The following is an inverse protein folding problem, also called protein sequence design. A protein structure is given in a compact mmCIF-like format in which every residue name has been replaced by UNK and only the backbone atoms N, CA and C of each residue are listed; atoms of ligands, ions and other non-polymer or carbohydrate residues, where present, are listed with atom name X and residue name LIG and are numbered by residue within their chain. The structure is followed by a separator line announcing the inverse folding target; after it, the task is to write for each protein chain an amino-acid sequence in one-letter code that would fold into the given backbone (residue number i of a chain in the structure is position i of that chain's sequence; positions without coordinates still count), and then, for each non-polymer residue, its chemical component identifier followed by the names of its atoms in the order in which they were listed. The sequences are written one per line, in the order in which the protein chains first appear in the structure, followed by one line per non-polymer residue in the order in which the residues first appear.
data_IF_254544803772
#
_entry.id   IF_254544803772
#
_cell.length_a   1.000
_cell.length_b   1.000
_cell.length_c   1.000
_cell.angle_alpha   90.00
_cell.angle_beta   90.00
_cell.angle_gamma   90.00
#
_symmetry.space_group_name_H-M   'P 1'
#
loop_
_entity.id
_entity.type
_entity.pdbx_description
1 polymer ?
#
# COMPACT_ATOMS: atom_id res chain seq x y z
N UNK A 1 -12.57 -7.69 1.35
CA UNK A 1 -12.50 -6.86 -0.54
C UNK A 1 -13.77 -5.72 0.47
N UNK A 2 -13.56 -4.24 0.58
CA UNK A 2 -14.94 -3.37 0.70
C UNK A 2 -15.68 -3.49 -0.37
N UNK A 3 -16.39 -2.87 -0.37
CA UNK A 3 -17.88 -2.76 -1.62
C UNK A 3 -17.83 -1.35 -0.92
N UNK A 4 -18.03 -0.09 -1.49
CA UNK A 4 -18.32 1.12 -0.83
C UNK A 4 -19.66 1.37 -1.24
N UNK A 5 -20.27 0.87 -2.64
CA UNK A 5 -21.57 1.37 -2.80
C UNK A 5 -22.44 0.63 -1.78
N UNK A 6 -21.89 -0.91 -1.43
CA UNK A 6 -22.87 -0.87 -0.60
C UNK A 6 -23.01 -1.24 1.19
N UNK A 7 -21.31 -0.71 1.43
CA UNK A 7 -21.21 -0.27 2.47
C UNK A 7 -20.79 -1.36 3.75
N UNK A 8 -20.33 -2.82 2.78
CA UNK A 8 -19.89 -4.04 2.79
C UNK A 8 -18.52 -4.52 2.96
N UNK A 9 -18.26 -5.39 3.50
CA UNK A 9 -16.78 -6.24 3.20
C UNK A 9 -17.44 -7.66 3.19
N UNK A 10 -16.88 -7.97 2.21
CA UNK A 10 -16.22 -9.98 2.07
C UNK A 10 -15.19 -10.12 2.70
N UNK A 11 -15.42 -11.47 3.12
CA UNK A 11 -13.90 -11.98 3.55
C UNK A 11 -13.69 -13.09 2.96
N UNK A 12 -12.97 -13.69 2.58
CA UNK A 12 -12.75 -15.18 1.87
C UNK A 12 -11.69 -15.97 2.23
N UNK A 13 -12.36 -17.22 2.54
CA UNK A 13 -11.47 -18.05 3.66
C UNK A 13 -10.68 -18.74 2.67
N UNK A 14 -9.52 -19.61 3.60
CA UNK A 14 -7.90 -20.51 2.95
C UNK A 14 -8.81 -21.40 1.78
N UNK A 15 -9.74 -21.98 1.68
CA UNK A 15 -10.17 -22.60 0.66
C UNK A 15 -10.64 -22.07 -0.51
N UNK A 16 -11.14 -20.53 -0.62
CA UNK A 16 -11.14 -19.77 -1.44
C UNK A 16 -9.91 -19.64 -2.33
N UNK A 17 -8.66 -19.18 -1.62
CA UNK A 17 -7.46 -19.31 -2.38
C UNK A 17 -6.81 -20.56 -2.56
N UNK A 18 -7.28 -21.52 -1.74
CA UNK A 18 -6.56 -23.06 -3.04
C UNK A 18 -7.56 -23.00 -4.07
N UNK A 19 -8.98 -22.66 -4.36
CA UNK A 19 -9.34 -22.94 -5.80
C UNK A 19 -9.19 -21.94 -6.39
N UNK A 20 -8.43 -21.03 -6.30
CA UNK A 20 -7.64 -20.25 -7.33
C UNK A 20 -6.70 -20.85 -8.34
N UNK A 21 -6.43 -20.78 -9.77
CA UNK A 21 -5.66 -21.55 -10.21
C UNK A 21 -4.82 -20.56 -11.22
N UNK A 22 -3.69 -20.71 -12.54
CA UNK A 22 -3.11 -19.97 -13.11
C UNK A 22 -4.24 -19.03 -13.84
N UNK A 23 -4.93 -19.61 -14.54
CA UNK A 23 -6.04 -18.90 -15.86
C UNK A 23 -7.34 -18.42 -14.70
N UNK A 24 -7.51 -18.11 -13.50
CA UNK A 24 -8.24 -17.79 -13.29
C UNK A 24 -7.90 -16.95 -11.58
N UNK A 25 -6.75 -16.78 -11.18
CA UNK A 25 -6.33 -15.92 -10.20
C UNK A 25 -6.09 -14.46 -10.50
N UNK A 26 -6.16 -14.33 -12.29
CA UNK A 26 -6.17 -12.71 -11.94
C UNK A 26 -7.38 -12.06 -11.99
N UNK A 27 -8.87 -12.56 -12.58
CA UNK A 27 -9.85 -12.57 -12.34
C UNK A 27 -9.98 -12.52 -10.93
N UNK A 28 -10.46 -13.61 -10.39
CA UNK A 28 -10.41 -13.78 -9.33
C UNK A 28 -10.12 -13.52 -7.93
N UNK A 29 -8.79 -13.52 -8.15
CA UNK A 29 -7.56 -13.19 -6.77
C UNK A 29 -7.29 -11.63 -7.28
N UNK A 30 -7.02 -11.05 -8.10
CA UNK A 30 -6.27 -9.42 -8.21
C UNK A 30 -6.89 -8.51 -8.58
N UNK A 31 -8.31 -8.58 -9.72
CA UNK A 31 -9.05 -7.63 -9.93
C UNK A 31 -9.90 -7.76 -8.48
N UNK A 32 -10.53 -8.70 -8.25
CA UNK A 32 -11.58 -9.22 -7.15
C UNK A 32 -10.67 -8.11 -5.86
N UNK A 33 -9.45 -8.10 -5.35
CA UNK A 33 -8.78 -7.63 -4.75
C UNK A 33 -9.34 -5.96 -4.54
N UNK A 34 -8.84 -5.53 -6.18
CA UNK A 34 -8.04 -4.47 -6.35
C UNK A 34 -9.78 -3.65 -6.66
N UNK A 35 -11.42 -4.28 -6.32
CA UNK A 35 -12.19 -3.72 -6.84
C UNK A 35 -13.02 -3.32 -8.23
N UNK A 36 -14.07 -3.03 -8.38
CA UNK A 36 -14.96 -3.02 -9.51
C UNK A 36 -14.50 -1.55 -10.40
N UNK A 37 -14.07 -0.55 -9.61
CA UNK A 37 -13.78 0.47 -10.57
C UNK A 37 -12.28 0.49 -11.02
N UNK A 38 -12.48 0.47 -12.41
CA UNK A 38 -11.11 0.24 -13.42
C UNK A 38 -9.98 1.10 -13.38
N UNK A 39 -10.40 2.34 -12.95
CA UNK A 39 -9.19 3.73 -12.78
C UNK A 39 -8.85 3.76 -11.70
N UNK A 40 -9.42 3.18 -10.58
CA UNK A 40 -8.90 3.38 -9.47
C UNK A 40 -8.27 1.66 -8.96
N UNK A 41 -8.71 0.73 -9.76
CA UNK A 41 -7.80 -0.40 -9.84
C UNK A 41 -6.38 -0.55 -10.63
N UNK A 42 -6.42 0.50 -11.72
CA UNK A 42 -5.30 0.55 -12.13
C UNK A 42 -4.28 1.74 -11.69
N UNK A 43 -4.16 2.82 -10.73
CA UNK A 43 -3.87 3.67 -10.13
C UNK A 43 -3.24 2.55 -8.86
N UNK A 44 -4.09 2.20 -7.86
CA UNK A 44 -3.94 1.01 -7.09
C UNK A 44 -2.10 0.04 -7.76
N UNK A 45 -2.92 -0.78 -8.52
CA UNK A 45 -2.02 -1.50 -8.98
C UNK A 45 -1.03 -0.81 -9.44
N UNK A 46 -1.13 0.10 -9.73
CA UNK A 46 0.56 0.90 -10.24
C UNK A 46 1.28 1.02 -9.08
N UNK A 47 1.02 1.11 -8.15
CA UNK A 47 1.39 1.63 -6.59
C UNK A 47 1.89 0.09 -5.77
N UNK A 48 1.03 -0.72 -6.28
CA UNK A 48 1.40 -1.76 -5.87
C UNK A 48 2.80 -2.20 -6.41
N UNK A 49 2.74 -2.19 -7.53
CA UNK A 49 3.54 -2.37 -9.20
C UNK A 49 5.18 -1.92 -8.23
N UNK A 50 5.05 -0.40 -8.22
CA UNK A 50 6.34 0.34 -7.46
C UNK A 50 6.71 -0.84 -5.55
N UNK A 51 5.86 -0.89 -5.39
CA UNK A 51 6.28 -1.62 -4.26
C UNK A 51 6.97 -2.47 -3.98
N UNK A 52 6.30 -3.90 -4.85
CA UNK A 52 7.20 -5.02 -5.18
C UNK A 52 7.98 -4.74 -5.50
N UNK A 53 8.40 -4.17 -6.65
CA UNK A 53 9.20 -4.06 -7.18
C UNK A 53 10.70 -3.86 -6.21
N UNK A 54 10.62 -2.63 -5.38
CA UNK A 54 11.36 -2.68 -4.90
C UNK A 54 11.25 -4.07 -3.73
N UNK A 55 11.20 -4.56 -3.10
CA UNK A 55 10.91 -6.08 -2.50
C UNK A 55 11.69 -6.75 -3.11
N UNK A 56 11.53 -6.57 -4.60
CA UNK A 56 12.02 -7.64 -5.57
C UNK A 56 13.66 -7.28 -5.60
N UNK A 57 13.87 -5.89 -5.80
CA UNK A 57 15.31 -5.67 -5.89
C UNK A 57 15.55 -5.80 -4.77
N UNK A 58 15.26 -5.98 -3.12
CA UNK A 58 15.73 -6.26 -2.16
C UNK A 58 16.26 -7.86 -1.91
N UNK A 59 15.35 -8.47 -2.19
CA UNK A 59 15.79 -9.72 -2.42
C UNK A 59 16.58 -10.71 -3.56
N UNK A 60 16.78 -9.57 -4.75
CA UNK A 60 17.77 -9.89 -5.70
C UNK A 60 18.94 -9.66 -5.22
N UNK A 61 19.51 -8.74 -4.46
CA UNK A 61 21.07 -8.30 -3.94
C UNK A 61 21.27 -8.98 -2.43
N UNK A 62 20.18 -9.16 -1.88
CA UNK A 62 20.47 -10.22 -0.22
C UNK A 62 20.52 -12.03 -0.74
N UNK A 63 21.69 -12.77 -0.45
CA UNK A 63 22.04 -13.70 -0.44
C UNK A 63 22.00 -14.74 0.69
N UNK A 64 21.51 -14.30 1.82
CA UNK A 64 21.91 -14.85 2.77
C UNK A 64 20.70 -15.22 3.92
N UNK A 65 19.00 -14.83 3.51
CA UNK A 65 17.95 -14.62 4.03
C UNK A 65 17.18 -15.89 3.15
N UNK A 66 16.53 -17.06 3.94
CA UNK A 66 15.47 -17.81 2.70
C UNK A 66 14.07 -17.72 3.68
N UNK A 67 13.11 -17.49 2.84
CA UNK A 67 11.94 -17.39 3.83
C UNK A 67 10.87 -18.37 3.12
N UNK A 68 10.71 -19.10 4.12
CA UNK A 68 9.26 -20.30 3.69
C UNK A 68 8.10 -20.43 4.32
N UNK A 69 7.14 -20.45 3.41
CA UNK A 69 5.51 -20.13 4.31
C UNK A 69 5.71 -18.82 4.84
N UNK A 70 5.90 -18.00 4.99
CA UNK A 70 5.87 -16.48 4.84
C UNK A 70 5.16 -15.76 4.09
N UNK A 71 4.45 -14.39 4.47
CA UNK A 71 3.29 -14.63 3.57
C UNK A 71 3.65 -12.73 2.86
N UNK A 72 2.78 -12.25 2.31
CA UNK A 72 2.75 -10.58 1.74
C UNK A 72 1.55 -10.36 2.47
N UNK A 73 1.29 -8.66 3.53
CA UNK A 73 0.58 -8.76 3.48
C UNK A 73 0.13 -7.46 2.34
N UNK A 74 -0.95 -7.21 1.88
CA UNK A 74 -1.18 -6.20 1.00
C UNK A 74 -2.38 -5.30 1.36
N UNK A 75 -2.41 -4.08 1.56
CA UNK A 75 -3.14 -3.30 1.94
C UNK A 75 -3.08 -2.29 1.03
N UNK A 76 -4.53 -1.51 1.18
CA UNK A 76 -4.84 -0.16 0.73
C UNK A 76 -6.56 0.31 1.50
N UNK A 77 -6.17 1.38 1.36
CA UNK A 77 -7.60 2.58 1.87
C UNK A 77 -8.85 2.15 1.45
N UNK A 78 -9.81 1.86 1.61
CA UNK A 78 -11.62 1.97 1.17
C UNK A 78 -11.41 3.42 0.91
N UNK A 79 -11.82 4.44 -0.55
CA UNK A 79 -12.18 5.58 -0.61
C UNK A 79 -13.14 6.31 0.32
N UNK A 80 -12.64 7.35 1.20
CA UNK A 80 -14.13 8.09 1.66
C UNK A 80 -14.52 8.44 0.88
N UNK A 81 -15.95 8.31 0.45
CA UNK A 81 -16.79 9.19 -0.45
C UNK A 81 -16.99 10.57 0.00
N UNK A 82 -16.82 11.13 1.61
CA UNK A 82 -17.24 11.73 2.25
C UNK A 82 -16.40 13.14 2.32
N UNK A 83 -15.49 13.76 1.62
CA UNK A 83 -14.85 14.70 1.07
C UNK A 83 -15.64 15.75 0.02
N UNK A 84 -16.86 15.14 -0.57
CA UNK A 84 -17.28 16.40 -1.64
C UNK A 84 -18.88 16.43 -0.81
N UNK A 85 -19.74 16.27 0.20
CA UNK A 85 -20.52 17.05 1.05
C UNK A 85 -19.82 17.82 2.43
N UNK A 86 -19.11 18.34 2.87
CA UNK A 86 -19.07 19.30 4.05
C UNK A 86 -18.76 20.67 3.55
N UNK A 87 -19.66 21.26 2.71
CA UNK A 87 -19.74 22.90 2.51
C UNK A 87 -20.47 23.25 3.26
N UNK A 88 -19.37 23.84 4.67
CA UNK A 88 -19.58 24.78 5.31
C UNK A 88 -20.18 25.14 6.99
N UNK A 89 -20.03 25.56 8.21
CA UNK A 89 -18.63 26.41 8.49
C UNK A 89 -18.41 25.75 9.99
N UNK A 90 -17.23 25.74 10.00
CA UNK A 90 -16.31 26.11 11.24
C UNK A 90 -16.82 25.34 12.63
N UNK A 91 -16.05 23.79 12.97
CA UNK A 91 -15.54 24.50 14.40
C UNK A 91 -14.57 23.54 14.63
N UNK A 92 -13.28 23.87 15.23
CA UNK A 92 -12.06 23.45 15.87
C UNK A 92 -12.16 22.46 16.55
N UNK A 93 -12.06 20.95 16.39
CA UNK A 93 -11.49 19.94 17.56
C UNK A 93 -10.24 19.28 16.96
N UNK A 94 -9.26 19.86 17.22
CA UNK A 94 -7.83 18.95 17.23
C UNK A 94 -7.77 17.85 18.05
N UNK A 95 -7.70 16.92 17.63
CA UNK A 95 -6.81 15.71 18.36
C UNK A 95 -5.55 15.50 17.69
N UNK A 96 -4.95 15.38 18.29
CA UNK A 96 -3.35 15.45 18.27
C UNK A 96 -2.87 13.60 18.87
N UNK A 97 -2.25 13.18 18.43
CA UNK A 97 -1.57 12.12 19.12
C UNK A 97 -0.74 12.26 19.66
N UNK A 98 0.01 12.06 20.63
CA UNK A 98 1.53 12.62 21.48
C UNK A 98 2.79 11.90 20.62
N UNK A 99 3.47 12.26 19.93
CA UNK A 99 4.69 12.05 19.55
C UNK A 99 5.66 12.18 20.56
N UNK A 100 6.42 11.22 21.53
CA UNK A 100 7.58 11.29 22.99
C UNK A 100 8.39 12.08 22.10
N UNK A 101 8.86 13.29 22.32
CA UNK A 101 10.38 13.72 22.76
C UNK A 101 11.27 13.42 23.03
N UNK A 102 12.09 13.04 23.51
CA UNK A 102 13.65 13.17 23.98
C UNK A 102 14.11 14.07 24.62
N UNK A 103 13.79 14.44 26.40
CA UNK A 103 14.56 15.73 26.85
C UNK A 103 15.86 16.10 26.54
N UNK A 104 16.44 16.63 25.66
CA UNK A 104 17.50 17.35 26.00
C UNK A 104 17.71 19.12 26.61
N UNK A 105 18.20 18.98 28.01
CA UNK A 105 18.78 20.13 28.20
C UNK A 105 19.10 21.40 27.84
N UNK A 106 18.87 22.64 27.40
CA UNK A 106 19.57 23.38 27.29
C UNK A 106 18.76 25.23 27.38
N UNK A 107 19.47 25.78 28.12
CA UNK A 107 18.74 27.26 28.68
C UNK A 107 19.03 28.00 27.32
N UNK A 108 18.18 29.02 26.96
CA UNK A 108 18.40 30.25 26.71
C UNK A 108 17.51 31.28 26.05
N UNK A 109 16.57 32.28 26.22
CA UNK A 109 16.18 33.50 26.07
C UNK A 109 15.30 33.33 24.51
N UNK A 110 13.85 34.11 25.14
CA UNK A 110 13.02 35.24 24.58
C UNK A 110 12.93 35.50 22.95
N UNK A 111 11.83 35.46 22.52
CA UNK A 111 11.07 36.49 22.29
C UNK A 111 9.62 36.45 21.96
N UNK A 112 8.24 36.76 22.42
CA UNK A 112 7.27 36.69 21.65
C UNK A 112 7.45 37.62 20.37
N UNK A 113 6.65 37.25 19.30
CA UNK A 113 5.71 38.25 18.61
C UNK A 113 4.93 37.55 17.91
N UNK A 114 3.62 37.55 17.94
CA UNK A 114 2.23 36.72 17.58
C UNK A 114 2.18 38.22 16.51
N UNK A 115 1.64 37.59 14.89
CA UNK A 115 0.68 37.74 14.20
C UNK A 115 0.58 38.61 13.12
N UNK A 116 -0.11 37.37 12.10
CA UNK A 116 -0.44 38.16 10.69
C UNK A 116 -0.04 38.91 9.79
N UNK A 117 0.75 37.52 9.05
CA UNK A 117 0.63 37.86 7.37
C UNK A 117 0.07 36.24 6.56
N UNK A 118 -1.06 36.30 6.42
CA UNK A 118 -1.31 34.94 5.53
C UNK A 118 -1.63 35.90 4.02
N UNK A 119 -0.55 35.62 3.41
CA UNK A 119 -0.44 35.76 2.28
C UNK A 119 -0.75 34.26 1.15
N UNK A 120 -1.89 34.42 0.50
CA UNK A 120 -2.61 33.26 0.05
C UNK A 120 -1.71 33.02 -1.53
N UNK A 121 -0.24 32.04 -1.30
CA UNK A 121 -0.01 31.49 -2.24
C UNK A 121 -0.76 30.14 -2.48
N UNK A 122 -1.71 31.25 -3.25
CA UNK A 122 -3.15 29.94 -4.63
C UNK A 122 -1.79 29.27 -5.61
N UNK A 123 -0.49 28.27 -5.50
CA UNK A 123 -0.45 28.38 -6.30
C UNK A 123 -0.78 27.33 -7.06
N UNK A 124 -1.39 27.47 -8.70
CA UNK A 124 -2.16 26.37 -9.03
C UNK A 124 -2.34 25.21 -9.00
N UNK A 125 -3.56 24.72 -8.38
CA UNK A 125 -3.74 23.26 -8.44
C UNK A 125 -4.06 23.01 -9.96
N UNK A 126 -2.64 22.14 -10.23
CA UNK A 126 -2.83 21.56 -11.06
C UNK A 126 -3.30 19.92 -10.76
N UNK A 127 -4.19 19.19 -11.81
CA UNK A 127 -4.89 18.02 -11.19
C UNK A 127 -4.39 17.25 -10.22
N UNK A 128 -4.21 17.41 -8.63
CA UNK A 128 -3.80 16.46 -8.06
C UNK A 128 -5.09 15.51 -7.67
N UNK A 129 -4.41 13.97 -8.91
CA UNK A 129 -4.90 12.99 -8.75
C UNK A 129 -4.39 12.04 -7.33
N UNK A 130 -5.04 11.97 -6.35
CA UNK A 130 -5.01 11.81 -4.94
C UNK A 130 -4.17 10.70 -5.35
N UNK A 131 -2.60 10.20 -5.14
CA UNK A 131 -2.14 9.32 -4.88
C UNK A 131 -2.91 8.02 -4.17
N UNK A 132 -3.11 7.32 -4.68
CA UNK A 132 -3.63 6.04 -4.22
C UNK A 132 -2.42 5.44 -3.15
N UNK A 133 -2.59 5.38 -1.56
CA UNK A 133 -1.86 4.96 -0.63
C UNK A 133 -2.08 3.24 -0.42
N UNK A 134 -0.54 2.35 -0.35
CA UNK A 134 -0.94 1.13 -0.32
C UNK A 134 0.56 0.73 0.58
N UNK A 135 -0.02 -0.44 1.11
CA UNK A 135 1.09 -1.45 1.87
C UNK A 135 0.86 -2.51 1.52
N UNK A 136 2.72 -3.03 1.95
CA UNK A 136 3.35 -4.16 1.31
C UNK A 136 4.28 -4.78 2.47
N UNK A 137 3.72 -5.45 3.49
CA UNK A 137 4.81 -6.08 3.89
C UNK A 137 5.03 -7.54 4.05
N UNK A 138 6.32 -8.05 4.31
CA UNK A 138 6.44 -9.43 4.12
C UNK A 138 6.01 -9.68 5.88
N UNK A 139 5.42 -10.76 6.01
CA UNK A 139 4.82 -11.29 7.59
C UNK A 139 5.02 -12.81 7.42
N UNK A 140 5.22 -13.60 8.83
CA UNK A 140 5.11 -14.81 9.41
C UNK A 140 6.45 -15.68 8.96
N UNK A 141 7.69 -14.85 9.62
CA UNK A 141 8.88 -15.45 9.96
C UNK A 141 8.86 -16.56 10.97
N UNK A 142 8.39 -17.53 11.11
CA UNK A 142 8.34 -18.77 11.65
C UNK A 142 9.62 -19.71 10.74
N UNK A 143 9.71 -19.60 9.45
CA UNK A 143 10.60 -20.61 8.94
C UNK A 143 11.13 -19.57 7.97
N UNK A 144 12.39 -19.06 8.59
CA UNK A 144 13.84 -18.81 7.98
C UNK A 144 14.69 -19.04 8.02
N UNK A 145 15.82 -19.07 6.87
CA UNK A 145 17.11 -19.61 7.12
C UNK A 145 18.24 -18.83 7.44
N UNK A 146 19.44 -18.45 7.82
CA UNK A 146 20.09 -17.89 7.47
C UNK A 146 21.32 -18.72 6.76
N UNK A 147 21.82 -18.75 5.38
CA UNK A 147 22.53 -19.12 4.48
C UNK A 147 23.98 -18.63 4.83
N UNK A 148 24.75 -19.20 5.62
CA UNK A 148 25.88 -18.71 5.54
C UNK A 148 27.00 -18.98 4.46
N UNK A 149 26.99 -19.99 3.80
CA UNK A 149 27.41 -20.01 2.13
C UNK A 149 26.95 -19.04 1.19
N UNK A 150 26.83 -17.63 1.45
CA UNK A 150 26.38 -16.73 0.87
C UNK A 150 26.95 -16.44 -0.52
N UNK A 151 27.53 -17.54 -1.47
CA UNK A 151 27.63 -17.91 -2.49
C UNK A 151 26.81 -17.68 -3.69
N UNK A 152 26.02 -16.60 -3.95
CA UNK A 152 25.30 -15.88 -4.71
C UNK A 152 23.62 -16.58 -4.71
N UNK A 153 23.55 -17.60 -3.70
CA UNK A 153 22.21 -18.14 -3.33
C UNK A 153 20.92 -17.32 -3.19
N UNK A 154 20.76 -16.72 -4.08
CA UNK A 154 19.57 -16.02 -3.65
C UNK A 154 17.96 -17.11 -3.18
N UNK A 155 17.06 -16.67 -2.72
CA UNK A 155 15.94 -16.89 -2.88
C UNK A 155 14.64 -16.83 -4.24
N UNK A 156 15.35 -17.79 -5.06
CA UNK A 156 14.72 -17.86 -5.90
C UNK A 156 13.77 -18.57 -5.81
N UNK A 157 13.26 -18.97 -5.04
CA UNK A 157 11.54 -19.73 -4.76
C UNK A 157 10.63 -18.68 -4.15
N UNK A 158 11.04 -17.70 -3.59
CA UNK A 158 10.61 -16.38 -2.89
C UNK A 158 10.60 -15.37 -4.40
N UNK A 159 11.33 -15.34 -5.03
CA UNK A 159 11.77 -14.21 -6.09
C UNK A 159 10.78 -14.93 -7.16
N UNK A 160 10.62 -16.25 -7.31
CA UNK A 160 9.67 -16.87 -8.39
C UNK A 160 8.20 -16.47 -8.24
N UNK A 161 7.84 -16.14 -6.61
CA UNK A 161 6.22 -15.71 -6.73
C UNK A 161 6.38 -14.73 -6.66
N UNK A 162 7.02 -13.45 -6.12
CA UNK A 162 7.07 -12.45 -6.02
C UNK A 162 7.08 -11.85 -7.40
N UNK A 163 8.07 -11.94 -8.32
CA UNK A 163 8.10 -11.66 -9.87
C UNK A 163 6.73 -11.75 -10.53
N UNK A 164 6.09 -13.17 -10.17
CA UNK A 164 4.65 -13.19 -10.71
C UNK A 164 3.42 -12.76 -10.00
N UNK A 165 3.67 -12.38 -8.98
CA UNK A 165 2.73 -11.25 -8.47
C UNK A 165 2.98 -9.65 -8.90
N UNK A 166 3.81 -9.41 -9.39
CA UNK A 166 4.20 -8.30 -10.17
C UNK A 166 3.64 -8.32 -11.27
N UNK A 167 3.97 -9.18 -12.18
CA UNK A 167 3.52 -9.20 -13.72
C UNK A 167 2.16 -9.16 -13.81
N UNK A 168 0.81 -9.82 -12.51
CA UNK A 168 -0.57 -9.77 -12.62
C UNK A 168 -0.92 -8.55 -12.14
N UNK A 169 0.22 -7.71 -11.52
CA UNK A 169 -0.23 -6.46 -10.84
C UNK A 169 0.23 -5.67 -11.87
N UNK A 170 1.15 -5.68 -12.82
CA UNK A 170 1.46 -4.56 -14.04
C UNK A 170 0.24 -5.03 -15.17
N UNK A 171 -0.32 -6.07 -15.13
CA UNK A 171 -1.24 -6.42 -16.30
C UNK A 171 -2.78 -5.61 -15.96
N UNK A 172 -2.93 -5.65 -14.45
CA UNK A 172 -4.03 -4.91 -13.70
C UNK A 172 -4.09 -3.74 -13.65
N UNK A 173 -2.69 -2.87 -13.92
CA UNK A 173 -1.96 -1.71 -14.50
C UNK A 173 -2.50 -1.11 -15.47
N UNK A 174 -2.49 -2.10 -16.72
CA UNK A 174 -3.16 -1.26 -17.97
C UNK A 174 -4.16 -2.01 -18.48
N UNK A 175 -5.16 -2.90 -17.52
CA UNK A 175 -6.33 -3.22 -17.85
C UNK A 175 -7.34 -2.62 -17.45
N UNK A 176 -8.15 -1.94 -18.90
CA UNK A 176 -9.38 -1.63 -18.88
C UNK A 176 -10.44 -1.76 -18.80
N UNK A 177 -10.90 -3.24 -18.94
CA UNK A 177 -11.89 -4.27 -18.80
C UNK A 177 -12.75 -4.16 -17.58
N UNK A 178 -13.92 -3.84 -17.66
CA UNK A 178 -15.11 -3.87 -16.59
C UNK A 178 -14.91 -4.91 -15.95
N UNK A 179 -15.09 -5.40 -14.81
CA UNK A 179 -15.21 -6.60 -13.54
C UNK A 179 -16.36 -6.95 -14.41
N UNK A 180 -16.31 -8.56 -14.99
CA UNK A 180 -17.44 -9.27 -15.73
C UNK A 180 -17.90 -10.09 -14.75
#
# INVERSE_FOLDING_TARGET
VFYPDINEYTTFDIFFGRSLNPSTIYDNGIRLFLGPDVNRAKRLANQFVKKLTQLAKWFENQNCYHFYASSLLLAYDSVDVNDEIMSSPNTTTTTQLPYSYYNHDHDHHHHSCQDNNKESIISNIDNNEIDEYVLVYLIDFTRWELVTDCSQIKDENFLYGLNYLIELFQRASLDSSPLT
#
